data_IF_389881355244
#
_entry.id   IF_389881355244
#
_cell.length_a   1.000
_cell.length_b   1.000
_cell.length_c   1.000
_cell.angle_alpha   90.00
_cell.angle_beta   90.00
_cell.angle_gamma   90.00
#
_symmetry.space_group_name_H-M   'P 1'
#
loop_
_entity.id
_entity.type
_entity.pdbx_description
1 polymer ?
#
# COMPACT_ATOMS: atom_id res chain seq x y z
N UNK A 1 -10.65 28.55 -25.44
CA UNK A 1 -10.10 27.63 -25.15
C UNK A 1 -10.83 26.20 -26.11
N UNK A 2 -10.36 25.62 -26.94
CA UNK A 2 -10.76 24.26 -27.89
C UNK A 2 -12.01 23.62 -26.50
N UNK A 3 -13.19 23.51 -27.24
CA UNK A 3 -14.28 22.55 -26.56
C UNK A 3 -13.60 21.11 -26.41
N UNK A 4 -14.18 20.13 -25.23
CA UNK A 4 -13.67 18.79 -25.26
C UNK A 4 -14.28 18.14 -27.12
N UNK A 5 -15.14 18.41 -27.60
CA UNK A 5 -15.66 18.20 -29.01
C UNK A 5 -15.13 18.88 -30.23
N UNK A 6 -13.92 19.76 -30.00
CA UNK A 6 -13.37 20.78 -31.20
C UNK A 6 -12.05 19.34 -30.81
N UNK A 7 -11.42 19.05 -29.29
CA UNK A 7 -10.27 18.57 -29.47
C UNK A 7 -10.68 16.77 -30.10
N UNK A 8 -11.69 16.06 -29.69
CA UNK A 8 -11.88 14.55 -30.42
C UNK A 8 -12.44 14.99 -32.18
N UNK A 9 -12.81 16.19 -32.55
CA UNK A 9 -12.66 16.48 -33.63
C UNK A 9 -11.49 16.61 -34.50
N UNK A 10 -10.33 17.50 -33.70
CA UNK A 10 -9.44 17.54 -34.23
C UNK A 10 -8.45 16.17 -34.45
N UNK A 11 -8.47 14.96 -34.20
CA UNK A 11 -7.74 13.74 -33.90
C UNK A 11 -7.82 13.49 -35.54
N UNK A 12 -6.69 13.42 -36.05
CA UNK A 12 -6.23 12.29 -37.26
C UNK A 12 -6.00 11.07 -36.92
N UNK A 13 -6.42 10.49 -38.10
CA UNK A 13 -6.38 9.02 -38.20
C UNK A 13 -4.82 8.38 -38.11
N UNK A 14 -5.06 7.37 -37.41
CA UNK A 14 -3.73 6.55 -36.56
C UNK A 14 -2.51 6.89 -37.58
N UNK A 15 -1.80 7.98 -37.32
CA UNK A 15 -0.36 8.50 -37.60
C UNK A 15 0.63 7.55 -37.43
N UNK A 16 1.35 6.87 -38.88
CA UNK A 16 2.16 5.38 -38.75
C UNK A 16 1.71 4.61 -37.56
N UNK A 17 2.50 3.43 -37.74
CA UNK A 17 2.10 1.53 -37.28
C UNK A 17 2.82 1.95 -35.92
N UNK A 18 1.31 1.59 -34.69
CA UNK A 18 1.49 1.88 -33.48
C UNK A 18 1.87 -0.15 -33.15
N UNK A 19 2.55 -0.57 -32.21
CA UNK A 19 3.03 -1.82 -32.18
C UNK A 19 1.20 -2.71 -31.52
N UNK A 20 0.74 -3.81 -31.24
CA UNK A 20 -0.07 -4.44 -31.33
C UNK A 20 -0.31 -3.55 -29.45
N UNK A 21 0.28 -3.53 -28.33
CA UNK A 21 0.76 -3.33 -27.49
C UNK A 21 0.33 -2.17 -26.70
N UNK A 22 0.37 -1.67 -27.61
CA UNK A 22 0.07 0.45 -27.79
C UNK A 22 -1.19 0.93 -26.64
N UNK A 23 -1.49 0.77 -25.86
CA UNK A 23 -3.02 1.50 -25.25
C UNK A 23 -3.40 2.18 -26.21
N UNK A 24 -2.70 3.48 -26.97
CA UNK A 24 -3.32 4.19 -27.46
C UNK A 24 -3.43 4.27 -29.42
N UNK A 25 -3.07 2.60 -29.62
CA UNK A 25 -3.45 2.11 -30.44
C UNK A 25 -5.37 2.65 -31.04
N UNK A 26 -5.58 3.07 -32.34
CA UNK A 26 -7.13 3.03 -32.44
C UNK A 26 -7.63 1.89 -32.57
N UNK A 27 -8.90 1.66 -32.23
CA UNK A 27 -9.78 0.48 -32.24
C UNK A 27 -10.54 0.69 -33.72
N UNK A 28 -10.67 -0.79 -34.35
CA UNK A 28 -10.75 -0.87 -35.68
C UNK A 28 -12.10 -2.15 -35.75
N UNK A 29 -14.08 -1.36 -36.36
CA UNK A 29 -14.36 -2.68 -35.86
C UNK A 29 -15.03 -2.66 -37.32
N UNK A 30 -15.90 -3.58 -37.51
CA UNK A 30 -16.55 -3.90 -38.96
C UNK A 30 -18.45 -3.77 -38.34
N UNK A 31 -19.03 -3.07 -38.71
CA UNK A 31 -19.91 -2.27 -38.42
C UNK A 31 -21.03 -2.73 -39.98
N UNK A 32 -21.77 -3.65 -39.66
CA UNK A 32 -23.39 -3.93 -40.53
C UNK A 32 -23.80 -2.81 -40.48
N UNK A 33 -23.94 -1.91 -41.42
CA UNK A 33 -24.67 -0.86 -41.80
C UNK A 33 -25.64 -0.70 -43.61
N UNK A 34 -26.81 -1.18 -43.73
CA UNK A 34 -27.48 -1.40 -44.51
C UNK A 34 -27.05 -2.58 -45.03
N UNK A 35 -26.59 -3.91 -44.59
CA UNK A 35 -26.10 -5.13 -45.38
C UNK A 35 -24.39 -4.88 -46.03
N UNK A 36 -24.18 -3.85 -46.17
CA UNK A 36 -23.15 -3.68 -46.11
C UNK A 36 -22.01 -3.33 -45.45
N UNK A 37 -20.90 -4.07 -45.00
CA UNK A 37 -19.48 -4.45 -43.65
C UNK A 37 -19.23 -2.87 -43.95
N UNK A 38 -19.35 -2.11 -43.09
CA UNK A 38 -18.78 -0.45 -43.12
C UNK A 38 -17.05 -0.33 -42.14
N UNK A 39 -16.15 -0.43 -42.28
CA UNK A 39 -14.92 -0.37 -41.27
C UNK A 39 -15.00 1.04 -40.72
N UNK A 40 -15.00 1.11 -39.30
CA UNK A 40 -15.13 2.54 -38.58
C UNK A 40 -13.34 1.97 -37.81
N UNK A 41 -13.02 3.13 -37.48
CA UNK A 41 -11.67 3.47 -37.15
C UNK A 41 -11.63 4.52 -36.09
N UNK A 42 -11.76 4.43 -34.80
CA UNK A 42 -12.10 4.93 -33.47
C UNK A 42 -10.91 5.14 -32.76
N UNK A 43 -10.88 6.71 -31.98
CA UNK A 43 -10.01 6.29 -30.92
C UNK A 43 -10.08 5.21 -29.74
N UNK A 44 -8.96 4.95 -29.43
CA UNK A 44 -8.39 4.16 -28.51
C UNK A 44 -9.48 4.83 -27.05
N UNK A 45 -9.92 3.97 -25.97
CA UNK A 45 -10.47 4.20 -24.76
C UNK A 45 -9.59 5.14 -23.95
N UNK A 46 -8.31 5.24 -24.15
CA UNK A 46 -6.94 6.07 -23.22
C UNK A 46 -7.31 7.60 -24.09
N UNK A 47 -7.12 7.16 -25.27
CA UNK A 47 -6.92 8.55 -26.45
C UNK A 47 -8.63 9.03 -25.71
N UNK A 48 -9.62 8.72 -25.68
CA UNK A 48 -11.08 9.19 -25.76
C UNK A 48 -10.83 9.83 -24.20
N UNK A 49 -10.50 8.81 -23.20
CA UNK A 49 -10.35 9.60 -21.54
C UNK A 49 -9.74 10.95 -21.94
N UNK A 50 -8.65 10.68 -22.37
CA UNK A 50 -7.12 12.11 -22.48
C UNK A 50 -8.05 12.98 -23.23
N UNK A 51 -8.54 13.22 -24.60
CA UNK A 51 -9.35 13.87 -25.22
C UNK A 51 -10.20 14.80 -24.68
N UNK A 52 -11.55 13.56 -24.37
CA UNK A 52 -12.93 14.14 -24.33
C UNK A 52 -13.13 14.06 -23.10
N UNK A 53 -12.70 12.64 -22.47
CA UNK A 53 -13.91 12.41 -21.37
C UNK A 53 -13.43 13.09 -20.36
N UNK A 54 -12.21 13.06 -19.92
CA UNK A 54 -11.59 13.84 -18.89
C UNK A 54 -12.20 15.34 -18.69
N UNK A 55 -11.75 16.36 -20.17
CA UNK A 55 -12.41 17.44 -20.00
C UNK A 55 -13.09 17.98 -19.78
N UNK A 56 -14.78 16.64 -20.28
CA UNK A 56 -15.55 17.21 -20.25
C UNK A 56 -16.15 16.93 -19.25
N UNK A 57 -15.68 15.63 -17.79
CA UNK A 57 -16.19 15.01 -16.88
C UNK A 57 -15.90 16.27 -15.53
N UNK A 58 -14.55 16.61 -15.91
CA UNK A 58 -14.18 17.89 -15.35
C UNK A 58 -14.81 19.59 -15.39
N UNK A 59 -15.81 19.28 -16.21
CA UNK A 59 -16.87 20.83 -16.06
C UNK A 59 -17.62 20.71 -15.04
N UNK A 60 -16.97 21.77 -14.23
CA UNK A 60 -17.62 21.73 -13.02
C UNK A 60 -18.00 20.90 -11.27
N UNK A 61 -16.65 20.00 -11.51
CA UNK A 61 -16.19 19.58 -10.79
C UNK A 61 -14.04 18.88 -11.02
N UNK A 62 -13.80 18.68 -10.21
CA UNK A 62 -12.45 18.09 -10.16
C UNK A 62 -12.83 16.25 -9.94
N UNK A 63 -11.73 15.45 -10.69
CA UNK A 63 -12.30 14.49 -10.64
C UNK A 63 -10.34 14.13 -10.23
N UNK A 64 -10.54 12.84 -9.35
CA UNK A 64 -9.05 12.22 -8.64
C UNK A 64 -9.35 10.45 -9.42
N UNK A 65 -8.10 10.16 -9.36
CA UNK A 65 -8.30 8.82 -8.53
C UNK A 65 -7.74 8.50 -7.76
N UNK A 66 -8.03 7.30 -7.22
CA UNK A 66 -7.62 6.34 -5.68
C UNK A 66 -7.85 5.11 -5.90
N UNK A 67 -6.51 4.26 -6.53
CA UNK A 67 -6.78 3.19 -6.89
C UNK A 67 -7.46 3.22 -8.07
N UNK A 68 -8.25 1.96 -7.84
CA UNK A 68 -9.36 1.66 -9.69
C UNK A 68 -10.61 2.76 -9.55
N UNK A 69 -10.64 3.75 -8.63
CA UNK A 69 -11.70 4.41 -7.75
C UNK A 69 -11.79 5.62 -8.69
N UNK A 70 -12.81 6.46 -9.12
CA UNK A 70 -12.73 7.57 -9.62
C UNK A 70 -13.70 7.83 -8.29
N UNK A 71 -12.56 9.35 -8.02
CA UNK A 71 -13.06 10.29 -6.88
C UNK A 71 -13.97 11.82 -7.59
N UNK A 72 -14.80 12.54 -7.20
CA UNK A 72 -15.23 14.00 -7.72
C UNK A 72 -15.37 14.56 -6.30
N UNK A 73 -15.32 15.79 -6.84
CA UNK A 73 -15.44 16.90 -5.98
C UNK A 73 -15.97 18.26 -6.35
N UNK A 74 -16.86 18.95 -5.85
CA UNK A 74 -17.17 19.91 -5.90
C UNK A 74 -17.04 21.11 -5.52
N UNK A 75 -16.19 20.69 -4.14
CA UNK A 75 -15.76 22.02 -3.36
C UNK A 75 -15.65 21.37 -1.68
N UNK A 76 -14.43 20.91 -1.82
CA UNK A 76 -14.26 19.63 -0.48
C UNK A 76 -13.75 18.42 -0.73
N UNK A 77 -13.93 17.74 0.38
CA UNK A 77 -13.37 16.35 0.37
C UNK A 77 -13.93 15.26 -0.80
N UNK A 78 -13.26 14.97 -1.63
CA UNK A 78 -13.88 13.82 -2.70
C UNK A 78 -14.55 12.78 -2.64
N UNK A 79 -15.55 12.71 -3.17
CA UNK A 79 -16.58 11.42 -2.78
C UNK A 79 -16.70 10.14 -4.23
N UNK A 80 -16.48 9.42 -4.31
CA UNK A 80 -16.45 7.75 -4.94
C UNK A 80 -17.81 7.85 -5.86
N UNK A 81 -17.63 8.17 -7.39
CA UNK A 81 -18.63 8.35 -8.22
C UNK A 81 -18.36 7.19 -8.81
N UNK A 82 -19.30 6.24 -9.21
CA UNK A 82 -19.87 5.12 -10.24
C UNK A 82 -19.45 4.75 -11.21
N UNK A 83 -18.68 3.97 -12.15
CA UNK A 83 -18.73 3.93 -13.45
C UNK A 83 -19.64 4.17 -14.09
N UNK A 84 -20.91 3.43 -13.45
CA UNK A 84 -21.92 3.66 -14.37
C UNK A 84 -22.50 4.45 -14.95
N UNK A 85 -22.58 5.71 -13.55
CA UNK A 85 -22.74 7.25 -14.06
C UNK A 85 -22.56 7.84 -14.86
N UNK A 86 -20.87 8.02 -14.78
CA UNK A 86 -19.69 8.51 -15.40
C UNK A 86 -19.91 7.60 -17.13
N UNK A 87 -20.44 6.42 -17.55
CA UNK A 87 -20.86 6.02 -19.10
C UNK A 87 -21.90 6.31 -19.24
N UNK A 88 -22.79 6.49 -18.46
CA UNK A 88 -24.17 7.23 -18.83
C UNK A 88 -23.52 8.51 -19.16
N UNK A 89 -23.36 9.58 -18.56
CA UNK A 89 -22.66 10.92 -19.02
C UNK A 89 -21.86 10.82 -20.02
N UNK A 90 -20.61 10.58 -20.48
CA UNK A 90 -20.05 9.69 -21.69
C UNK A 90 -21.16 9.98 -22.81
N UNK A 91 -22.18 8.74 -22.60
CA UNK A 91 -22.58 8.38 -23.46
C UNK A 91 -23.47 9.48 -24.42
N UNK A 92 -24.15 10.18 -23.13
CA UNK A 92 -24.30 11.33 -23.37
C UNK A 92 -24.71 12.16 -24.11
N UNK A 93 -23.04 12.55 -23.67
CA UNK A 93 -22.16 13.90 -24.20
C UNK A 93 -21.64 13.27 -25.83
N UNK A 94 -21.24 12.17 -26.17
CA UNK A 94 -21.10 11.80 -27.43
C UNK A 94 -22.06 11.54 -28.24
N UNK A 95 -23.50 11.64 -27.64
CA UNK A 95 -24.83 11.45 -28.74
C UNK A 95 -25.04 13.08 -29.20
N UNK A 96 -24.83 13.71 -27.91
CA UNK A 96 -25.01 14.99 -28.21
C UNK A 96 -23.84 15.74 -28.98
N UNK A 97 -22.93 14.78 -29.37
CA UNK A 97 -21.98 15.75 -30.64
C UNK A 97 -22.06 16.17 -31.88
N UNK A 98 -22.40 17.55 -32.64
CA UNK A 98 -22.93 17.65 -33.69
C UNK A 98 -22.48 17.26 -34.71
N UNK A 99 -23.05 18.00 -36.39
CA UNK A 99 -22.12 17.16 -37.27
C UNK A 99 -21.18 18.13 -37.56
N UNK A 100 -20.09 17.79 -38.22
CA UNK A 100 -18.88 18.56 -38.43
C UNK A 100 -18.53 18.32 -39.60
N UNK A 101 -18.04 18.96 -40.64
CA UNK A 101 -17.38 18.28 -42.10
C UNK A 101 -15.74 18.75 -42.02
N UNK A 102 -15.24 19.54 -40.99
CA UNK A 102 -14.16 19.72 -40.44
C UNK A 102 -13.50 18.82 -39.63
N UNK A 103 -14.19 17.95 -39.29
CA UNK A 103 -13.98 16.47 -37.99
C UNK A 103 -13.02 15.40 -38.91
N UNK A 104 -12.10 15.15 -38.30
CA UNK A 104 -11.12 14.05 -38.42
C UNK A 104 -11.86 12.84 -38.44
N UNK A 105 -11.98 11.65 -39.02
CA UNK A 105 -12.22 10.24 -39.45
C UNK A 105 -12.41 9.40 -37.98
N UNK A 106 -11.94 9.69 -36.67
CA UNK A 106 -12.01 8.91 -36.00
C UNK A 106 -13.23 9.49 -35.23
N UNK A 107 -13.48 11.47 -35.13
CA UNK A 107 -15.01 11.70 -34.73
C UNK A 107 -16.11 11.42 -35.30
N UNK A 108 -15.94 10.75 -36.70
CA UNK A 108 -17.38 11.09 -36.99
C UNK A 108 -17.53 9.26 -37.33
N UNK A 109 -16.15 8.24 -36.78
CA UNK A 109 -16.30 6.98 -36.97
C UNK A 109 -16.94 6.39 -35.17
N UNK A 110 -16.41 7.59 -34.37
CA UNK A 110 -17.42 7.02 -33.26
C UNK A 110 -18.42 7.69 -33.17
N UNK A 111 -19.46 8.51 -33.64
CA UNK A 111 -20.69 8.61 -33.66
C UNK A 111 -21.31 7.84 -34.51
N UNK A 112 -20.27 6.93 -35.52
CA UNK A 112 -21.12 5.88 -36.09
C UNK A 112 -21.31 4.84 -35.69
N UNK A 113 -19.79 4.33 -35.02
CA UNK A 113 -20.04 3.29 -33.79
C UNK A 113 -21.26 4.01 -32.81
N UNK A 114 -21.76 4.80 -32.64
CA UNK A 114 -23.15 5.18 -31.22
C UNK A 114 -23.75 4.92 -31.84
N UNK A 115 -24.73 4.91 -33.54
CA UNK A 115 -25.29 5.41 -34.21
C UNK A 115 -26.11 3.93 -34.77
N UNK A 116 -25.03 3.16 -35.10
CA UNK A 116 -24.89 1.46 -36.12
C UNK A 116 -24.02 0.63 -35.09
N UNK A 117 -23.28 0.97 -33.82
CA UNK A 117 -22.69 -0.13 -33.09
C UNK A 117 -23.93 -0.95 -32.45
N UNK A 118 -23.63 -2.36 -31.90
CA UNK A 118 -24.40 -2.97 -31.35
C UNK A 118 -24.16 -2.83 -29.72
N UNK A 119 -25.19 -2.60 -28.70
CA UNK A 119 -25.09 -2.21 -27.32
C UNK A 119 -24.72 -2.55 -26.65
N UNK A 120 -24.17 -3.77 -26.57
CA UNK A 120 -23.15 -3.96 -25.79
C UNK A 120 -21.75 -3.82 -25.68
N UNK A 121 -21.24 -4.02 -27.22
CA UNK A 121 -20.21 -3.21 -27.48
C UNK A 121 -19.79 -1.85 -27.17
N UNK A 122 -20.76 -0.77 -27.48
CA UNK A 122 -20.63 0.67 -27.17
C UNK A 122 -20.33 0.21 -25.79
N UNK A 123 -21.30 0.00 -24.93
CA UNK A 123 -21.24 -0.19 -23.42
C UNK A 123 -20.10 -0.63 -22.65
N UNK A 124 -19.13 -1.68 -23.48
CA UNK A 124 -17.61 -1.86 -23.62
C UNK A 124 -16.49 -1.18 -23.50
N UNK A 125 -16.90 -0.18 -24.88
CA UNK A 125 -16.03 0.73 -25.04
C UNK A 125 -16.00 1.66 -24.27
N UNK A 126 -17.29 2.27 -23.73
CA UNK A 126 -17.58 3.75 -23.11
C UNK A 126 -17.16 3.43 -21.41
N UNK A 127 -17.31 1.80 -20.96
CA UNK A 127 -16.77 1.06 -19.77
C UNK A 127 -15.22 1.19 -19.43
N UNK A 128 -14.22 0.45 -20.74
CA UNK A 128 -12.95 0.51 -21.13
C UNK A 128 -12.27 2.21 -20.72
N UNK A 129 -12.99 3.45 -21.44
CA UNK A 129 -12.73 4.86 -21.67
C UNK A 129 -13.05 5.37 -19.97
N UNK A 130 -13.69 4.46 -19.50
CA UNK A 130 -14.15 5.19 -17.80
C UNK A 130 -12.92 4.66 -17.69
N UNK A 131 -12.77 3.13 -17.56
CA UNK A 131 -11.32 2.36 -16.88
C UNK A 131 -10.00 2.94 -16.95
N UNK A 132 -9.96 3.67 -18.15
CA UNK A 132 -8.72 4.34 -18.84
C UNK A 132 -8.37 5.36 -17.84
N UNK A 133 -9.62 6.53 -17.67
CA UNK A 133 -9.74 7.43 -16.29
C UNK A 133 -8.78 7.00 -15.35
N UNK A 134 -8.48 5.98 -14.49
CA UNK A 134 -7.95 5.69 -13.69
C UNK A 134 -6.25 5.77 -14.12
N UNK A 135 -5.80 5.57 -15.17
CA UNK A 135 -4.39 5.36 -15.74
C UNK A 135 -3.88 6.70 -14.91
N UNK A 136 -2.68 6.66 -14.93
CA UNK A 136 -1.73 7.35 -13.71
C UNK A 136 -1.33 8.70 -14.30
N UNK A 137 -1.31 8.76 -15.87
CA UNK A 137 -0.92 9.95 -16.58
C UNK A 137 -2.81 10.81 -17.09
N UNK A 138 -3.83 10.27 -16.46
CA UNK A 138 -5.25 10.44 -17.08
C UNK A 138 -5.73 11.46 -16.10
N UNK A 139 -5.91 11.04 -14.68
CA UNK A 139 -5.86 11.69 -13.81
C UNK A 139 -5.46 11.88 -12.12
N UNK A 140 -5.37 12.98 -11.46
CA UNK A 140 -4.28 13.09 -10.59
C UNK A 140 -4.61 11.88 -9.52
N UNK A 141 -3.81 11.74 -8.73
CA UNK A 141 -4.37 10.43 -7.37
C UNK A 141 -4.88 11.46 -6.21
N UNK A 142 -5.61 11.25 -5.78
CA UNK A 142 -6.13 11.95 -4.23
C UNK A 142 -5.13 11.50 -3.22
N UNK A 143 -4.85 12.52 -2.40
CA UNK A 143 -3.97 12.12 -1.07
C UNK A 143 -4.92 13.05 -0.15
N UNK A 144 -5.49 12.42 0.62
CA UNK A 144 -5.99 13.29 1.74
C UNK A 144 -5.38 14.16 2.36
N UNK A 145 -5.37 15.24 2.61
CA UNK A 145 -4.70 16.45 3.79
C UNK A 145 -4.41 16.18 4.78
N UNK A 146 -3.29 15.70 4.72
CA UNK A 146 -2.31 15.28 6.02
C UNK A 146 -2.78 15.95 7.33
N UNK A 147 -3.59 15.35 8.24
CA UNK A 147 -3.56 16.54 9.57
C UNK A 147 -2.07 16.69 9.84
N UNK A 148 -1.81 18.43 10.25
CA UNK A 148 -0.47 18.45 10.23
C UNK A 148 -0.47 17.98 12.55
N UNK A 149 0.23 17.12 12.13
CA UNK A 149 0.67 16.64 13.21
C UNK A 149 1.52 17.87 14.01
N UNK A 150 1.34 18.18 15.45
CA UNK A 150 2.13 19.18 15.66
C UNK A 150 3.65 19.08 15.69
N UNK A 151 4.08 19.87 14.63
CA UNK A 151 5.77 19.88 14.59
C UNK A 151 6.18 19.69 15.62
N UNK A 152 7.01 18.51 16.45
CA UNK A 152 7.80 18.55 17.17
C UNK A 152 8.98 19.17 16.69
N UNK A 153 9.78 19.52 17.76
CA UNK A 153 10.96 20.56 17.74
C UNK A 153 12.08 19.54 16.30
N UNK A 154 12.51 20.06 15.68
CA UNK A 154 12.98 19.18 14.68
C UNK A 154 14.07 18.33 15.06
N UNK A 155 14.11 16.86 14.98
CA UNK A 155 14.99 15.74 15.37
C UNK A 155 16.07 16.24 14.75
N UNK A 156 17.61 16.24 14.93
CA UNK A 156 18.40 15.24 14.54
C UNK A 156 18.37 14.24 14.28
N UNK A 157 19.22 13.96 13.05
CA UNK A 157 19.87 12.49 12.86
C UNK A 157 20.38 11.59 13.92
N UNK A 158 21.19 12.44 14.56
CA UNK A 158 22.00 11.87 16.22
C UNK A 158 20.72 11.49 17.12
N UNK A 159 19.85 12.66 16.81
CA UNK A 159 18.73 11.85 18.27
C UNK A 159 17.74 11.02 17.48
N UNK A 160 17.22 10.88 16.31
CA UNK A 160 16.28 9.80 15.42
C UNK A 160 16.97 8.30 15.94
N UNK A 161 18.51 8.14 15.83
CA UNK A 161 19.57 7.38 15.87
C UNK A 161 19.87 6.95 17.20
N UNK A 162 19.50 8.00 18.45
CA UNK A 162 19.66 7.56 19.67
C UNK A 162 17.97 7.05 20.49
N UNK A 163 17.11 7.66 19.99
CA UNK A 163 15.52 6.95 19.78
C UNK A 163 15.48 5.74 19.35
N UNK A 164 16.06 5.23 18.20
CA UNK A 164 16.15 4.08 17.77
C UNK A 164 16.68 2.75 18.42
N UNK A 165 18.23 3.75 18.86
CA UNK A 165 18.65 2.67 20.07
C UNK A 165 18.33 2.27 21.14
N UNK A 166 17.56 2.99 21.25
CA UNK A 166 16.74 2.60 22.92
C UNK A 166 15.60 2.21 22.72
N UNK A 167 15.05 2.26 21.32
CA UNK A 167 13.92 1.21 21.56
C UNK A 167 14.83 0.16 21.18
N UNK A 168 15.33 -0.42 20.40
CA UNK A 168 16.31 -1.71 20.30
C UNK A 168 16.22 -2.54 21.62
N UNK A 169 17.28 -1.43 22.73
CA UNK A 169 17.35 -1.72 23.73
C UNK A 169 16.10 -1.93 24.75
N UNK A 170 14.68 -1.21 24.23
CA UNK A 170 13.61 -2.17 25.40
C UNK A 170 13.09 -3.43 24.82
N UNK A 171 13.14 -3.49 23.25
CA UNK A 171 12.82 -4.69 22.77
C UNK A 171 13.56 -5.85 23.27
N UNK A 172 14.86 -5.70 23.22
CA UNK A 172 16.08 -6.60 23.75
C UNK A 172 16.37 -6.87 25.18
N UNK A 173 15.39 -5.78 26.14
CA UNK A 173 15.44 -6.09 27.67
C UNK A 173 14.07 -6.65 28.22
N UNK A 174 13.17 -6.54 26.90
CA UNK A 174 11.90 -7.25 26.93
C UNK A 174 12.07 -8.66 26.96
N UNK A 175 12.81 -8.85 25.47
CA UNK A 175 12.99 -10.18 24.84
C UNK A 175 13.38 -11.35 26.31
N UNK A 176 14.82 -10.51 26.74
CA UNK A 176 15.52 -10.87 27.18
C UNK A 176 14.66 -11.68 28.74
N UNK A 177 14.02 -10.71 29.30
CA UNK A 177 13.20 -11.13 30.66
C UNK A 177 12.06 -11.96 30.49
N UNK A 178 11.18 -11.44 29.25
CA UNK A 178 10.51 -12.97 28.67
C UNK A 178 10.83 -14.26 28.85
N UNK A 179 11.62 -14.28 28.13
CA UNK A 179 12.50 -15.83 27.74
C UNK A 179 12.90 -16.08 29.38
N UNK A 180 13.69 -15.24 30.00
CA UNK A 180 13.97 -15.79 31.40
C UNK A 180 12.93 -16.07 32.43
N UNK A 181 12.06 -15.20 32.35
CA UNK A 181 10.41 -15.81 33.03
C UNK A 181 9.58 -17.14 32.75
N UNK A 182 9.52 -17.23 31.40
CA UNK A 182 8.85 -18.19 30.90
C UNK A 182 9.52 -19.50 30.43
N UNK A 183 10.63 -19.32 30.77
CA UNK A 183 11.31 -20.25 30.13
C UNK A 183 11.50 -22.01 30.95
N UNK A 184 10.84 -22.19 32.18
CA UNK A 184 11.11 -22.89 32.79
C UNK A 184 9.74 -23.68 32.49
N UNK A 185 9.00 -23.82 31.40
CA UNK A 185 8.18 -24.54 30.92
C UNK A 185 8.26 -25.57 29.85
N UNK A 186 9.92 -25.13 28.81
CA UNK A 186 10.05 -25.75 28.08
C UNK A 186 11.36 -26.27 27.71
N UNK A 187 11.73 -26.46 28.95
CA UNK A 187 13.35 -26.90 29.22
C UNK A 187 14.55 -26.08 28.58
N UNK A 188 14.21 -25.18 28.34
CA UNK A 188 14.93 -24.26 28.15
C UNK A 188 16.31 -23.57 28.98
N UNK A 189 16.14 -23.86 29.99
CA UNK A 189 16.77 -23.30 31.42
C UNK A 189 17.04 -24.62 32.64
N UNK A 190 18.49 -24.36 33.11
CA UNK A 190 18.78 -25.23 34.18
C UNK A 190 17.81 -25.31 35.14
N UNK A 191 17.51 -26.03 35.96
CA UNK A 191 16.56 -26.42 37.31
C UNK A 191 16.88 -25.99 37.92
N UNK A 192 15.79 -25.33 38.68
CA UNK A 192 15.54 -24.57 39.87
C UNK A 192 16.27 -24.53 41.18
N UNK A 193 17.55 -24.05 41.12
CA UNK A 193 18.60 -24.15 41.80
C UNK A 193 20.01 -24.93 41.48
N UNK A 194 20.01 -24.73 40.29
CA UNK A 194 20.78 -25.59 39.29
C UNK A 194 21.96 -24.25 38.91
N UNK A 195 23.29 -24.35 38.26
CA UNK A 195 23.81 -23.37 37.79
C UNK A 195 23.93 -23.33 36.36
N UNK A 196 24.02 -22.18 36.04
CA UNK A 196 23.87 -21.76 34.42
C UNK A 196 24.96 -20.76 34.31
N UNK A 197 25.90 -21.08 33.27
CA UNK A 197 27.42 -20.61 32.60
C UNK A 197 26.49 -18.69 32.11
N UNK A 198 27.40 -18.24 32.64
CA UNK A 198 26.85 -16.73 31.87
C UNK A 198 27.09 -16.84 30.35
N UNK A 199 28.00 -17.79 29.20
CA UNK A 199 28.15 -18.30 27.88
C UNK A 199 27.09 -18.65 27.67
N UNK A 200 26.74 -20.02 28.73
CA UNK A 200 25.98 -21.09 27.83
C UNK A 200 24.29 -20.23 28.59
N UNK A 201 24.12 -19.66 29.24
CA UNK A 201 22.97 -18.65 29.47
C UNK A 201 22.40 -17.94 28.21
N UNK A 202 24.02 -17.35 27.52
CA UNK A 202 23.89 -16.27 26.29
C UNK A 202 23.39 -16.95 24.78
N UNK A 203 23.76 -18.36 25.08
CA UNK A 203 23.71 -19.25 23.47
C UNK A 203 22.46 -19.56 23.81
N UNK A 204 21.67 -20.44 24.79
CA UNK A 204 20.55 -20.75 25.25
C UNK A 204 19.48 -19.62 24.62
N UNK A 205 19.94 -18.37 25.36
CA UNK A 205 19.15 -17.34 25.02
C UNK A 205 18.57 -16.85 23.48
N UNK A 206 19.61 -16.78 23.11
CA UNK A 206 20.10 -16.69 21.11
C UNK A 206 19.40 -18.03 20.50
N UNK A 207 19.50 -19.01 20.89
CA UNK A 207 18.65 -20.33 20.19
C UNK A 207 17.36 -20.00 19.96
N UNK A 208 16.67 -19.75 21.79
CA UNK A 208 15.37 -20.12 21.78
C UNK A 208 14.53 -18.75 21.34
N UNK A 209 15.23 -17.58 21.50
CA UNK A 209 14.86 -16.01 20.89
C UNK A 209 15.25 -15.85 19.43
N UNK A 210 16.09 -16.95 19.15
CA UNK A 210 16.72 -16.55 17.60
C UNK A 210 15.71 -17.62 16.29
N UNK A 211 14.67 -18.73 17.16
CA UNK A 211 13.72 -19.10 16.31
C UNK A 211 12.26 -18.02 16.16
N UNK A 212 12.20 -17.49 17.40
CA UNK A 212 10.81 -16.42 17.03
C UNK A 212 11.34 -15.17 16.46
N UNK A 213 12.46 -14.72 16.31
CA UNK A 213 13.15 -13.81 15.66
C UNK A 213 13.09 -13.60 14.56
N UNK A 214 13.31 -15.04 13.97
CA UNK A 214 13.66 -15.64 12.45
C UNK A 214 12.44 -15.36 11.55
N UNK A 215 11.02 -16.25 12.16
CA UNK A 215 9.75 -15.83 12.12
C UNK A 215 9.24 -14.90 12.15
N UNK A 216 10.00 -13.53 12.63
CA UNK A 216 9.04 -12.52 12.90
C UNK A 216 8.21 -12.48 13.86
N UNK A 217 7.82 -13.23 15.19
CA UNK A 217 7.02 -13.15 15.95
C UNK A 217 7.19 -12.54 17.44
N UNK A 218 5.86 -11.94 17.58
CA UNK A 218 5.32 -11.38 19.01
C UNK A 218 5.91 -12.23 20.22
N UNK A 219 6.62 -11.53 21.36
CA UNK A 219 6.43 -12.27 22.59
C UNK A 219 5.22 -12.38 23.39
N UNK A 220 4.10 -12.14 22.87
CA UNK A 220 3.16 -12.48 23.08
C UNK A 220 2.12 -12.34 22.24
N UNK A 221 1.99 -13.86 21.39
CA UNK A 221 0.88 -13.21 20.15
C UNK A 221 -0.59 -13.14 20.46
N UNK A 222 -0.98 -12.81 21.53
CA UNK A 222 -2.69 -12.96 21.79
C UNK A 222 -2.67 -11.09 22.29
N UNK A 223 -1.45 -10.76 22.50
CA UNK A 223 -1.18 -8.89 22.41
C UNK A 223 -0.75 -8.79 21.51
N UNK A 224 -1.46 -7.22 20.50
CA UNK A 224 -1.29 -6.84 19.29
C UNK A 224 -0.19 -6.08 20.13
N UNK A 225 -0.24 -5.56 20.97
CA UNK A 225 1.40 -4.43 21.62
C UNK A 225 2.30 -5.21 21.97
N UNK A 226 2.35 -6.26 22.27
CA UNK A 226 3.45 -6.90 22.37
C UNK A 226 4.67 -7.06 21.52
N UNK A 227 5.91 -6.51 22.32
CA UNK A 227 7.22 -6.27 21.54
C UNK A 227 7.68 -7.28 21.04
N UNK A 228 8.53 -6.95 19.64
CA UNK A 228 8.69 -7.94 18.64
C UNK A 228 9.67 -8.85 19.21
N UNK A 229 10.12 -10.46 19.19
CA UNK A 229 10.69 -10.90 19.98
C UNK A 229 12.29 -10.67 18.93
N UNK A 230 13.37 -10.77 20.08
CA UNK A 230 14.81 -9.86 19.61
C UNK A 230 15.77 -11.03 20.17
N UNK A 231 16.90 -11.29 19.35
CA UNK A 231 17.92 -12.03 19.99
C UNK A 231 18.73 -10.48 20.58
N UNK A 232 18.95 -10.88 22.07
CA UNK A 232 19.43 -9.79 22.96
C UNK A 232 21.29 -9.73 23.12
N UNK A 233 21.39 -8.54 22.68
CA UNK A 233 23.28 -8.78 22.83
C UNK A 233 23.30 -9.11 24.30
N UNK A 234 24.74 -10.10 24.17
CA UNK A 234 24.99 -10.45 25.28
C UNK A 234 25.07 -10.13 27.14
N UNK A 235 25.25 -7.92 26.36
CA UNK A 235 25.57 -7.30 27.52
C UNK A 235 24.28 -7.31 28.05
N UNK A 236 23.02 -6.81 27.10
CA UNK A 236 21.64 -6.83 27.66
C UNK A 236 21.29 -7.92 28.51
N UNK A 237 21.57 -9.17 27.92
CA UNK A 237 20.91 -10.23 28.79
C UNK A 237 21.44 -10.59 30.03
N UNK A 238 22.73 -10.30 30.12
CA UNK A 238 23.58 -10.74 31.74
C UNK A 238 23.37 -9.33 32.21
N UNK A 239 22.44 -8.47 31.82
CA UNK A 239 21.91 -7.35 32.67
C UNK A 239 20.74 -7.56 33.54
N UNK A 240 19.66 -8.08 32.62
CA UNK A 240 18.57 -8.65 32.83
C UNK A 240 18.68 -10.05 33.64
N UNK A 241 19.41 -11.06 33.56
CA UNK A 241 19.39 -12.00 34.31
C UNK A 241 20.21 -11.44 35.63
N UNK A 242 20.82 -10.56 35.83
CA UNK A 242 21.39 -10.08 36.94
C UNK A 242 20.36 -9.74 37.48
N UNK A 243 19.16 -8.71 36.60
CA UNK A 243 18.18 -7.83 37.55
C UNK A 243 16.80 -9.71 38.20
N UNK A 244 16.85 -10.70 37.25
CA UNK A 244 16.25 -11.85 37.99
C UNK A 244 16.32 -12.75 38.41
N UNK A 245 17.85 -13.45 38.51
CA UNK A 245 18.32 -14.14 38.98
C UNK A 245 19.79 -13.49 40.36
N UNK A 246 19.91 -12.33 39.97
CA UNK A 246 20.41 -11.59 40.95
C UNK A 246 22.25 -11.66 40.31
N UNK A 247 23.10 -11.23 41.20
CA UNK A 247 24.39 -11.06 41.09
C UNK A 247 24.83 -12.09 40.25
N UNK A 248 25.86 -12.33 39.26
CA UNK A 248 26.37 -13.93 38.90
C UNK A 248 27.94 -14.69 39.92
N UNK A 249 27.92 -15.23 40.46
CA UNK A 249 28.75 -15.92 41.27
C UNK A 249 30.01 -16.01 40.06
N UNK A 250 31.24 -16.50 40.91
CA UNK A 250 32.53 -17.09 40.39
C UNK A 250 32.91 -18.47 40.71
N UNK A 251 33.32 -19.57 40.06
CA UNK A 251 33.62 -20.64 40.11
C UNK A 251 35.54 -20.41 40.39
N UNK A 252 35.37 -21.83 40.42
CA UNK A 252 37.35 -21.60 41.03
C UNK A 252 38.55 -21.35 39.80
N UNK A 253 37.64 -21.69 38.15
CA UNK A 253 38.47 -21.16 37.47
C UNK A 253 38.22 -19.91 37.27
N UNK A 254 37.21 -19.00 37.84
CA UNK A 254 36.86 -17.52 37.38
C UNK A 254 35.62 -17.46 36.80
N UNK A 255 34.97 -18.10 36.25
CA UNK A 255 34.10 -18.19 35.19
C UNK A 255 32.72 -17.99 36.20
N UNK A 256 31.58 -16.89 35.42
CA UNK A 256 30.55 -16.57 36.11
C UNK A 256 29.47 -17.48 35.39
N UNK A 257 28.78 -17.57 36.63
CA UNK A 257 27.63 -18.54 36.62
C UNK A 257 26.73 -18.13 37.55
N UNK A 258 25.16 -17.78 37.46
CA UNK A 258 24.14 -17.86 37.96
C UNK A 258 23.33 -18.94 38.63
N UNK A 259 22.66 -18.84 39.24
CA UNK A 259 21.91 -19.93 40.29
C UNK A 259 20.57 -19.54 40.02
N UNK A 260 20.06 -20.46 38.82
CA UNK A 260 18.22 -20.60 38.91
C UNK A 260 17.26 -20.33 40.11
N UNK A 261 16.48 -19.47 39.91
CA UNK A 261 15.53 -19.23 41.10
C UNK A 261 14.63 -20.48 41.46
N UNK A 262 14.51 -20.75 42.67
CA UNK A 262 13.35 -22.04 43.28
C UNK A 262 11.84 -21.27 43.46
N UNK A 263 12.06 -20.27 42.80
CA UNK A 263 10.36 -19.49 43.23
C UNK A 263 9.43 -19.48 41.92
N UNK A 264 8.42 -19.11 41.75
CA UNK A 264 7.50 -18.35 40.48
C UNK A 264 8.39 -17.32 40.32
N UNK A 265 8.79 -17.13 39.19
CA UNK A 265 8.91 -15.57 38.94
C UNK A 265 8.09 -14.72 39.21
N UNK A 266 7.48 -14.11 40.16
CA UNK A 266 6.07 -13.17 39.78
C UNK A 266 7.01 -11.69 39.23
N UNK A 267 5.61 -11.51 38.39
CA UNK A 267 5.86 -10.06 37.71
C UNK A 267 6.87 -9.23 38.47
N UNK A 268 7.03 -8.78 37.81
CA UNK A 268 7.41 -7.22 38.53
C UNK A 268 6.77 -6.36 39.07
N UNK A 269 7.04 -6.03 40.03
CA UNK A 269 6.65 -4.85 40.88
C UNK A 269 6.49 -3.60 40.00
N UNK A 270 5.37 -3.28 39.46
CA UNK A 270 5.55 -2.09 38.62
C UNK A 270 5.83 -1.06 39.84
N UNK A 271 6.88 -0.47 39.37
CA UNK A 271 7.20 0.86 40.15
C UNK A 271 6.74 2.38 39.79
N UNK A 272 5.79 2.93 40.74
CA UNK A 272 4.87 3.91 40.98
C UNK A 272 6.23 4.97 40.34
N UNK A 273 5.50 5.48 39.06
CA UNK A 273 6.01 7.79 38.98
C UNK A 273 5.11 7.59 38.22
#
# INVERSE_FOLDING_TARGET
>A
MPTPADRLAALRDGGAYRPPRDPRRPCQERLEDNGLGLTVEYPSPLVLAETFARPLLETGRRLYRDRAAILASTGGTPAPITHATLVTELRAALEALPDRADAGRPYADVRRLLAAGSTPKVDAYLADTVRALCWRDVLPEWTPPREAKPAGPPRTSAQVRADHRARIRGDEEASARWWLTNADGEGFLAEPGERIGAVELAEQAAAALGELASTGEHLDPEDDKSPPALVPRRRVLLAVATEVFGRPRRDRHGARYYVVPSGQLSEPHSARL
#
